data_IF_848206545620
#
_entry.id   IF_848206545620
#
_cell.length_a   1.000
_cell.length_b   1.000
_cell.length_c   1.000
_cell.angle_alpha   90.00
_cell.angle_beta   90.00
_cell.angle_gamma   90.00
#
_symmetry.space_group_name_H-M   'P 1'
#
loop_
_entity.id
_entity.type
_entity.pdbx_description
1 polymer ?
#
# COMPACT_ATOMS: atom_id res chain seq x y z
N UNK A 1 21.18 -9.78 16.73
CA UNK A 1 20.09 -8.69 15.98
C UNK A 1 20.36 -7.55 14.91
N UNK A 2 21.48 -7.69 15.11
CA UNK A 2 22.04 -6.74 13.96
C UNK A 2 24.31 -7.41 13.85
N UNK A 3 24.07 -7.34 12.77
CA UNK A 3 25.80 -8.12 12.53
C UNK A 3 26.13 -7.44 11.24
N UNK A 4 27.68 -6.61 11.83
CA UNK A 4 28.08 -5.76 10.46
C UNK A 4 28.51 -6.82 9.62
N UNK A 5 28.40 -7.98 9.41
CA UNK A 5 29.23 -8.77 8.47
C UNK A 5 28.12 -8.11 7.36
N UNK A 6 26.89 -7.96 7.62
CA UNK A 6 26.39 -7.60 6.37
C UNK A 6 25.94 -6.35 5.79
N UNK A 7 26.70 -5.30 6.66
CA UNK A 7 26.51 -4.20 6.61
C UNK A 7 26.41 -3.41 5.04
N UNK A 8 27.26 -3.96 4.10
CA UNK A 8 27.52 -3.06 2.55
C UNK A 8 26.17 -3.98 2.05
N UNK A 9 25.86 -5.27 2.13
CA UNK A 9 24.50 -5.53 1.51
C UNK A 9 23.29 -5.02 1.69
N UNK A 10 23.56 -4.85 3.12
CA UNK A 10 22.15 -4.28 3.68
C UNK A 10 21.66 -2.84 3.48
N UNK A 11 23.16 -2.15 3.08
CA UNK A 11 22.75 -0.74 2.93
C UNK A 11 22.11 -0.43 1.51
N UNK A 12 23.32 -0.92 0.14
CA UNK A 12 23.58 -1.21 -1.39
C UNK A 12 21.67 -1.58 -1.47
N UNK A 13 21.39 -2.97 -0.48
CA UNK A 13 19.81 -3.61 -0.96
C UNK A 13 19.02 -2.42 -0.70
N UNK A 14 19.06 -1.65 0.87
CA UNK A 14 18.20 -0.90 1.03
C UNK A 14 18.33 0.44 0.47
N UNK A 15 19.22 1.02 -0.24
CA UNK A 15 19.33 2.18 -1.28
C UNK A 15 18.35 1.89 -2.62
N UNK A 16 18.93 0.59 -3.39
CA UNK A 16 18.40 -0.14 -4.39
C UNK A 16 16.74 -0.06 -4.03
N UNK A 17 16.44 -0.69 -3.31
CA UNK A 17 15.13 -0.71 -2.99
C UNK A 17 14.12 0.23 -2.78
N UNK A 18 15.10 1.66 -1.77
CA UNK A 18 14.28 3.05 -1.76
C UNK A 18 14.38 3.65 -3.24
N UNK A 19 15.22 3.20 -4.10
CA UNK A 19 15.00 4.14 -5.58
C UNK A 19 14.05 3.36 -6.30
N UNK A 20 13.63 2.12 -6.14
CA UNK A 20 12.83 1.48 -7.08
C UNK A 20 11.43 1.75 -6.37
N UNK A 21 11.38 1.99 -4.99
CA UNK A 21 9.96 1.75 -4.24
C UNK A 21 9.75 3.63 -4.35
N UNK A 22 10.69 4.55 -4.55
CA UNK A 22 9.83 6.20 -4.66
C UNK A 22 8.94 6.19 -6.01
N UNK A 23 9.35 5.60 -7.35
CA UNK A 23 8.20 5.92 -7.71
C UNK A 23 6.97 5.37 -7.64
N UNK A 24 6.98 4.04 -7.35
CA UNK A 24 6.15 3.56 -7.12
C UNK A 24 5.17 3.75 -5.99
N UNK A 25 5.70 4.28 -4.65
CA UNK A 25 5.16 4.97 -3.51
C UNK A 25 4.22 6.42 -4.24
N UNK A 26 4.79 6.95 -5.32
CA UNK A 26 4.23 8.55 -5.96
C UNK A 26 3.16 7.75 -6.72
N UNK A 27 3.06 6.65 -7.50
CA UNK A 27 2.34 6.52 -8.38
C UNK A 27 1.16 6.26 -7.79
N UNK A 28 1.38 5.49 -6.35
CA UNK A 28 0.37 4.66 -5.66
C UNK A 28 -0.45 5.84 -4.98
N UNK A 29 0.23 7.11 -4.41
CA UNK A 29 -0.35 7.86 -4.06
C UNK A 29 -1.49 8.79 -4.77
N UNK A 30 -0.89 9.20 -5.76
CA UNK A 30 -2.10 9.80 -6.70
C UNK A 30 -3.06 8.49 -6.93
N UNK A 31 -3.19 7.61 -7.49
CA UNK A 31 -4.15 6.62 -7.57
C UNK A 31 -4.97 6.09 -6.56
N UNK A 32 -4.66 6.70 -5.17
CA UNK A 32 -5.60 6.71 -3.99
C UNK A 32 -6.47 8.09 -4.05
N UNK A 33 -5.93 9.19 -4.96
CA UNK A 33 -6.78 10.06 -5.05
C UNK A 33 -6.94 11.04 -4.28
N UNK A 34 -5.33 10.58 -3.21
CA UNK A 34 -4.90 11.54 -1.63
C UNK A 34 -3.69 12.59 -2.39
N UNK A 35 -3.35 12.26 -3.88
CA UNK A 35 -1.94 12.73 -3.91
C UNK A 35 -0.82 12.43 -3.86
N UNK A 36 0.67 12.53 -4.52
CA UNK A 36 1.36 11.91 -5.23
C UNK A 36 2.21 11.57 -3.24
N UNK A 37 1.77 13.36 -2.88
CA UNK A 37 3.01 12.77 -1.61
C UNK A 37 2.37 11.95 -0.64
N UNK A 38 0.54 11.85 -0.88
CA UNK A 38 0.45 11.07 0.52
C UNK A 38 0.99 9.45 0.12
N UNK A 39 1.41 8.95 -0.63
CA UNK A 39 2.23 8.33 -1.10
C UNK A 39 3.27 7.85 -0.07
N UNK A 40 4.02 9.23 -1.28
CA UNK A 40 5.60 9.16 0.15
C UNK A 40 5.61 9.01 1.22
N UNK A 41 4.46 9.38 2.61
CA UNK A 41 4.22 9.69 3.37
C UNK A 41 4.24 8.33 4.55
N UNK A 42 3.37 7.90 2.97
CA UNK A 42 2.42 6.13 3.37
C UNK A 42 3.96 5.43 3.69
N UNK A 43 4.89 5.50 2.49
CA UNK A 43 5.58 4.62 2.30
C UNK A 43 7.13 4.39 3.39
N UNK A 44 7.06 5.77 3.60
CA UNK A 44 8.34 6.14 5.13
C UNK A 44 7.34 5.98 6.41
N UNK A 45 6.62 6.16 6.54
CA UNK A 45 5.37 5.64 8.09
C UNK A 45 5.75 4.13 7.86
N UNK A 46 4.98 3.33 7.10
CA UNK A 46 4.98 2.03 6.61
C UNK A 46 6.58 1.16 7.05
N UNK A 47 7.28 1.26 5.94
CA UNK A 47 8.61 1.36 6.41
C UNK A 47 9.25 1.60 7.52
N UNK A 48 8.55 2.62 8.77
CA UNK A 48 9.59 3.11 9.71
C UNK A 48 8.90 1.58 11.03
N UNK A 49 7.58 2.25 10.54
CA UNK A 49 6.68 0.63 11.75
C UNK A 49 7.14 -0.80 11.50
N UNK A 50 7.47 -1.39 9.81
CA UNK A 50 7.64 -2.34 9.83
C UNK A 50 9.11 -2.66 10.05
N UNK A 51 9.99 -1.75 10.22
CA UNK A 51 11.61 -1.95 10.85
C UNK A 51 11.30 -2.17 12.36
N UNK A 52 10.38 -1.50 13.32
CA UNK A 52 9.95 -1.09 14.74
C UNK A 52 9.48 -3.19 14.93
N UNK A 53 7.86 -3.30 14.31
CA UNK A 53 7.23 -4.44 14.79
C UNK A 53 7.50 -5.59 13.57
N UNK A 54 7.95 -5.97 12.32
CA UNK A 54 8.62 -6.62 11.33
C UNK A 54 8.77 -8.22 12.13
N UNK A 55 8.68 -9.26 11.54
CA UNK A 55 8.89 -10.33 11.62
C UNK A 55 10.29 -11.08 10.53
N UNK A 56 10.53 -10.28 9.08
CA UNK A 56 11.22 -10.30 8.20
C UNK A 56 11.97 -9.68 7.72
N UNK A 57 13.09 -10.05 7.94
CA UNK A 57 14.94 -9.36 7.80
C UNK A 57 14.97 -8.44 6.55
N UNK A 58 14.05 -9.02 4.74
CA UNK A 58 14.87 -8.27 3.88
C UNK A 58 13.07 -7.91 3.62
N UNK A 59 11.98 -8.10 4.15
CA UNK A 59 10.80 -7.28 3.51
C UNK A 59 10.71 -5.65 3.57
N UNK A 60 10.85 -5.19 2.44
CA UNK A 60 10.03 -3.83 2.21
C UNK A 60 8.69 -3.57 2.22
N UNK A 61 8.26 -2.76 3.03
CA UNK A 61 6.65 -2.56 3.48
C UNK A 61 6.51 -1.20 2.77
N UNK A 62 5.61 -1.09 1.75
CA UNK A 62 5.66 -0.15 1.07
C UNK A 62 4.31 0.18 0.41
N UNK A 63 3.18 1.37 0.03
CA UNK A 63 1.77 0.78 -0.83
C UNK A 63 2.18 -0.17 -1.76
N UNK A 64 0.83 -1.07 -1.98
CA UNK A 64 0.97 -1.63 -2.94
C UNK A 64 -0.34 -1.80 -3.89
N UNK A 65 -0.22 -1.97 -4.85
CA UNK A 65 -1.18 -2.11 -6.15
C UNK A 65 -2.84 -2.44 -5.64
N UNK A 66 -3.11 -3.62 -4.95
CA UNK A 66 -3.83 -4.42 -4.20
C UNK A 66 -4.35 -3.23 -3.20
N UNK A 67 -3.49 -2.25 -2.10
CA UNK A 67 -3.98 -1.83 -1.41
C UNK A 67 -4.11 -0.56 -1.60
N UNK A 68 -3.65 0.04 -2.67
CA UNK A 68 -4.28 1.49 -3.68
C UNK A 68 -5.24 1.41 -4.34
N UNK A 69 -5.87 0.22 -4.97
CA UNK A 69 -7.46 0.28 -5.60
C UNK A 69 -8.35 0.20 -4.25
N UNK A 70 -7.75 -0.65 -3.30
CA UNK A 70 -8.82 -1.08 -2.28
C UNK A 70 -8.85 0.21 -1.40
N UNK A 71 -7.98 1.32 -1.37
CA UNK A 71 -7.60 2.56 -0.52
C UNK A 71 -8.22 3.67 -1.65
N UNK A 72 -8.51 3.83 -2.98
CA UNK A 72 -9.22 4.48 -3.85
C UNK A 72 -10.84 4.22 -3.41
N UNK A 73 -11.16 3.08 -3.74
CA UNK A 73 -12.50 3.18 -3.21
C UNK A 73 -12.59 3.02 -1.80
N UNK A 74 -12.48 3.38 -1.05
CA UNK A 74 -12.59 3.39 1.00
C UNK A 74 -12.66 5.00 0.34
N UNK A 75 -12.03 5.54 0.02
CA UNK A 75 -11.00 6.99 0.28
C UNK A 75 -12.78 7.82 -0.36
N UNK A 76 -12.94 7.21 -1.87
CA UNK A 76 -14.16 7.93 -2.57
C UNK A 76 -15.65 7.54 -2.04
N UNK A 77 -15.85 6.47 -1.71
CA UNK A 77 -16.51 6.18 -0.88
C UNK A 77 -17.21 6.88 0.55
N UNK A 78 -15.85 7.21 1.45
CA UNK A 78 -16.12 7.87 2.67
C UNK A 78 -16.28 9.71 1.87
N UNK A 79 -15.59 10.08 0.73
CA UNK A 79 -16.04 11.59 0.42
C UNK A 79 -17.39 11.58 -0.31
N UNK A 80 -18.05 10.49 -0.68
CA UNK A 80 -18.95 10.41 -1.11
C UNK A 80 -20.49 10.34 -0.32
N UNK A 81 -20.14 10.41 0.97
CA UNK A 81 -21.04 9.97 2.25
C UNK A 81 -20.74 11.10 3.06
N UNK A 82 -19.92 11.88 3.10
CA UNK A 82 -19.24 13.27 3.84
C UNK A 82 -19.67 14.52 3.30
N UNK A 83 -19.57 14.67 1.78
CA UNK A 83 -19.03 15.75 0.76
C UNK A 83 -18.37 16.08 0.69
N UNK A 84 -17.25 16.14 1.39
CA UNK A 84 -15.72 16.86 1.07
C UNK A 84 -14.37 15.62 1.40
N UNK A 85 -13.48 15.96 1.42
CA UNK A 85 -12.54 15.12 1.75
C UNK A 85 -12.43 15.45 3.45
N UNK A 86 -12.30 17.31 3.45
CA UNK A 86 -12.49 17.88 5.04
C UNK A 86 -13.06 16.51 5.85
N UNK A 87 -14.12 16.51 5.57
CA UNK A 87 -15.02 16.07 6.83
C UNK A 87 -15.08 14.45 6.42
N UNK A 88 -14.41 13.62 5.43
CA UNK A 88 -14.34 12.65 5.33
C UNK A 88 -12.65 11.85 5.77
N UNK A 89 -12.24 13.03 6.33
CA UNK A 89 -10.33 12.60 6.78
C UNK A 89 -10.64 11.71 8.14
N UNK A 90 -12.09 12.25 9.01
CA UNK A 90 -11.89 11.20 10.00
C UNK A 90 -12.06 10.19 9.94
N UNK A 91 -13.13 10.06 8.91
CA UNK A 91 -13.72 8.83 8.57
C UNK A 91 -12.32 7.77 7.92
N UNK A 92 -11.87 8.21 7.10
CA UNK A 92 -10.57 7.29 6.32
C UNK A 92 -9.67 7.15 7.51
N UNK A 93 -9.31 7.99 8.21
CA UNK A 93 -8.38 7.95 8.94
C UNK A 93 -8.60 6.32 10.02
N UNK A 94 -9.68 6.54 10.61
CA UNK A 94 -10.44 5.51 11.57
C UNK A 94 -10.28 4.65 11.05
N UNK A 95 -10.81 4.13 9.49
CA UNK A 95 -10.97 2.61 8.70
C UNK A 95 -9.71 2.44 8.59
N UNK A 96 -8.08 3.35 8.34
CA UNK A 96 -6.96 2.84 8.00
C UNK A 96 -6.41 2.28 9.59
N UNK A 97 -6.73 2.79 10.57
CA UNK A 97 -6.08 2.57 12.00
C UNK A 97 -7.14 1.37 12.23
N UNK A 98 -8.12 1.08 12.29
CA UNK A 98 -8.87 0.21 12.20
C UNK A 98 -8.39 -1.04 11.71
N UNK A 99 -8.05 -1.03 10.38
CA UNK A 99 -7.56 -1.89 9.74
C UNK A 99 -6.19 -2.57 9.89
N UNK A 100 -5.18 -1.72 10.35
CA UNK A 100 -4.13 -1.81 11.32
C UNK A 100 -3.96 -2.45 12.63
N UNK A 101 -5.03 -2.04 13.38
CA UNK A 101 -5.75 -2.67 14.47
C UNK A 101 -5.88 -4.20 14.28
N UNK A 102 -6.93 -4.46 13.54
CA UNK A 102 -7.06 -5.74 12.88
C UNK A 102 -6.06 -6.80 12.65
N UNK A 103 -4.83 -5.99 11.86
CA UNK A 103 -3.95 -6.89 11.37
C UNK A 103 -3.32 -7.11 12.53
N UNK A 104 -2.65 -6.68 13.81
CA UNK A 104 -2.02 -6.90 14.86
C UNK A 104 -2.69 -8.27 15.53
N UNK A 105 -4.03 -7.70 16.10
CA UNK A 105 -4.94 -8.69 16.42
C UNK A 105 -4.42 -10.04 15.87
N UNK A 106 -4.69 -10.13 14.48
CA UNK A 106 -4.56 -11.43 13.40
C UNK A 106 -2.88 -11.86 13.78
N UNK A 107 -1.72 -11.38 13.68
CA UNK A 107 -0.75 -10.99 14.46
C UNK A 107 -0.64 -11.97 15.76
N UNK A 108 -1.14 -11.16 16.58
CA UNK A 108 -1.23 -11.80 17.96
C UNK A 108 -1.82 -13.12 17.91
N UNK A 109 -2.66 -13.15 17.21
CA UNK A 109 -3.13 -14.76 17.27
C UNK A 109 -3.02 -15.91 16.46
N UNK A 110 -1.53 -15.33 15.50
CA UNK A 110 -0.58 -16.01 14.62
C UNK A 110 -1.75 -16.78 13.69
N UNK A 111 -2.93 -16.01 12.98
CA UNK A 111 -3.44 -16.56 11.63
C UNK A 111 -3.48 -15.92 10.54
N UNK A 112 -1.91 -15.33 10.56
CA UNK A 112 -1.01 -15.25 9.55
C UNK A 112 -0.32 -16.65 8.62
N UNK A 113 -0.18 -17.85 9.41
CA UNK A 113 -0.04 -19.40 9.29
C UNK A 113 -0.89 -19.79 8.19
N UNK A 114 -2.05 -19.29 8.31
CA UNK A 114 -2.98 -19.94 7.63
C UNK A 114 -3.28 -19.46 6.08
N UNK A 115 -2.73 -18.21 5.85
CA UNK A 115 -2.75 -17.72 4.63
C UNK A 115 -1.69 -18.61 3.73
N UNK A 116 -1.62 -19.42 4.08
CA UNK A 116 -0.34 -20.58 3.27
C UNK A 116 -1.78 -21.40 2.73
N UNK A 117 -2.95 -21.77 3.16
CA UNK A 117 -3.86 -22.34 2.22
C UNK A 117 -4.43 -21.81 1.36
N UNK A 118 -4.32 -20.45 0.97
CA UNK A 118 -5.33 -19.95 -0.03
C UNK A 118 -4.77 -20.49 -1.28
N UNK A 119 -5.47 -21.07 -1.97
CA UNK A 119 -4.86 -21.77 -3.28
C UNK A 119 -4.54 -20.71 -4.71
N UNK A 120 -3.56 -21.65 -5.51
CA UNK A 120 -2.41 -20.50 -6.23
C UNK A 120 -3.74 -20.07 -6.95
N UNK A 121 -4.59 -20.54 -8.14
CA UNK A 121 -5.59 -19.95 -8.76
C UNK A 121 -6.07 -18.69 -8.21
N UNK A 122 -6.46 -18.95 -7.03
CA UNK A 122 -7.43 -17.64 -6.16
C UNK A 122 -6.26 -16.35 -6.15
N UNK A 123 -5.07 -16.26 -6.28
CA UNK A 123 -4.04 -15.52 -5.81
C UNK A 123 -3.25 -14.90 -7.20
N UNK A 124 -3.35 -15.75 -7.93
CA UNK A 124 -2.92 -15.31 -9.12
C UNK A 124 -4.42 -14.96 -10.08
N UNK A 125 -5.51 -14.75 -9.96
CA UNK A 125 -6.87 -14.33 -10.52
C UNK A 125 -7.01 -12.99 -9.68
N UNK A 126 -6.81 -13.22 -8.80
CA UNK A 126 -6.52 -11.86 -8.02
C UNK A 126 -5.75 -10.76 -8.20
N UNK A 127 -4.34 -11.32 -8.66
CA UNK A 127 -3.25 -10.08 -9.15
C UNK A 127 -3.39 -10.17 -10.28
N UNK A 128 -3.98 -10.65 -11.35
CA UNK A 128 -3.89 -10.34 -12.82
C UNK A 128 -5.10 -10.05 -12.55
N UNK A 129 -6.23 -9.67 -11.87
CA UNK A 129 -7.16 -8.70 -11.95
C UNK A 129 -6.88 -7.45 -11.53
N UNK A 130 -6.42 -6.78 -10.64
CA UNK A 130 -5.69 -5.69 -9.73
C UNK A 130 -4.49 -5.76 -10.81
N UNK A 131 -4.05 -6.02 -11.83
CA UNK A 131 -3.21 -5.36 -12.97
C UNK A 131 -3.81 -5.27 -13.81
N UNK A 132 -5.00 -5.43 -14.23
CA UNK A 132 -6.01 -4.85 -15.37
C UNK A 132 -6.32 -3.50 -14.77
N UNK A 133 -6.98 -3.84 -14.03
CA UNK A 133 -7.22 -2.60 -12.82
C UNK A 133 -6.43 -1.21 -13.16
N UNK A 134 -4.87 -1.58 -12.85
CA UNK A 134 -3.69 -0.77 -13.06
C UNK A 134 -3.75 0.23 -14.37
N UNK A 135 -3.70 -0.87 -15.47
CA UNK A 135 -3.83 -1.08 -16.81
C UNK A 135 -4.77 0.01 -16.92
N UNK A 136 -6.15 0.25 -16.76
CA UNK A 136 -7.01 0.57 -17.34
C UNK A 136 -7.05 1.84 -16.07
N UNK A 137 -6.64 1.84 -14.81
CA UNK A 137 -6.34 3.50 -14.73
C UNK A 137 -5.45 4.34 -14.79
N UNK A 138 -4.01 3.86 -15.36
CA UNK A 138 -3.51 4.45 -16.45
C UNK A 138 -3.21 4.80 -17.92
N UNK A 139 -4.69 4.49 -18.87
CA UNK A 139 -4.94 4.24 -19.87
C UNK A 139 -5.11 6.15 -20.57
N UNK A 140 -5.81 6.88 -19.40
CA UNK A 140 -6.16 8.54 -19.12
C UNK A 140 -4.83 9.16 -19.34
N UNK A 141 -3.72 8.71 -17.89
CA UNK A 141 -2.80 9.40 -17.73
C UNK A 141 -2.12 9.57 -19.39
N UNK A 142 -1.52 7.97 -19.92
CA UNK A 142 -1.39 7.99 -20.87
C UNK A 142 -1.61 8.54 -21.92
N UNK A 143 -3.13 9.13 -22.54
CA UNK A 143 -3.19 9.96 -23.69
C UNK A 143 -3.46 11.30 -23.15
N UNK A 144 -2.73 11.50 -22.27
CA UNK A 144 -2.80 12.87 -21.52
C UNK A 144 -4.18 13.30 -21.35
N UNK A 145 -5.03 12.62 -21.48
CA UNK A 145 -6.50 12.82 -20.82
C UNK A 145 -6.44 12.75 -19.01
N UNK A 146 -7.38 13.72 -18.27
CA UNK A 146 -7.73 13.03 -17.09
C UNK A 146 -8.73 12.23 -16.75
N UNK A 147 -8.15 11.76 -15.86
CA UNK A 147 -9.42 10.36 -15.77
C UNK A 147 -10.74 11.18 -15.24
N UNK A 148 -11.81 10.57 -16.03
CA UNK A 148 -12.91 11.58 -15.86
C UNK A 148 -13.54 11.79 -14.32
N UNK A 149 -14.10 12.28 -14.04
CA UNK A 149 -14.54 12.70 -12.66
C UNK A 149 -15.68 12.00 -12.19
N UNK A 150 -16.19 10.82 -11.16
CA UNK A 150 -16.70 10.38 -10.60
C UNK A 150 -17.77 11.23 -9.65
#
# INVERSE_FOLDING_TARGET
MFSVTHLKGDLLGGLTAGIVTLPLALAFGLQSGLGAVSGLYCAILLGGVAILCGGTRTLISTPTGPMTVVAALTIAQAIALAGSLELALGTILSIFLLAGLVQIVFGLLKLGANVKYIPYPVLSGFMTGIGIILILFQMYPLVGLSAPPN
#
